data_IF_655056923831
#
_entry.id   IF_655056923831
#
_cell.length_a   1.000
_cell.length_b   1.000
_cell.length_c   1.000
_cell.angle_alpha   90.00
_cell.angle_beta   90.00
_cell.angle_gamma   90.00
#
_symmetry.space_group_name_H-M   'P 1'
#
loop_
_entity.id
_entity.type
_entity.pdbx_description
1 polymer ?
#
# COMPACT_ATOMS: atom_id res chain seq x y z
N UNK A 1 -13.26 -7.60 -30.51
CA UNK A 1 -11.23 -8.20 -30.70
C UNK A 1 -11.21 -7.99 -29.07
N UNK A 2 -10.80 -9.23 -28.44
CA UNK A 2 -10.29 -9.69 -26.95
C UNK A 2 -8.97 -9.08 -26.93
N UNK A 3 -8.50 -7.90 -26.82
CA UNK A 3 -7.44 -7.44 -26.20
C UNK A 3 -6.72 -8.08 -24.95
N UNK A 4 -6.80 -9.16 -24.80
CA UNK A 4 -5.79 -9.71 -23.55
C UNK A 4 -4.70 -9.24 -23.26
N UNK A 5 -4.79 -7.83 -23.09
CA UNK A 5 -3.23 -6.82 -22.46
C UNK A 5 -2.76 -7.64 -21.33
N UNK A 6 -1.80 -8.38 -21.98
CA UNK A 6 -0.77 -9.23 -20.82
C UNK A 6 -1.48 -8.72 -19.02
N UNK A 7 -2.16 -9.32 -18.96
CA UNK A 7 -2.61 -8.87 -17.27
C UNK A 7 -1.44 -9.19 -16.01
N UNK A 8 0.02 -9.93 -16.42
CA UNK A 8 0.58 -9.84 -15.59
C UNK A 8 2.29 -9.23 -15.64
N UNK A 9 2.51 -8.06 -15.10
CA UNK A 9 3.63 -7.26 -15.39
C UNK A 9 3.52 -6.03 -14.80
N UNK A 10 4.98 -5.33 -15.01
CA UNK A 10 4.95 -4.20 -14.71
C UNK A 10 4.45 -3.51 -15.79
N UNK A 11 2.62 -3.11 -15.67
CA UNK A 11 1.55 -2.31 -16.40
C UNK A 11 1.56 -1.18 -15.80
N UNK A 12 1.05 -0.10 -16.63
CA UNK A 12 0.90 1.21 -16.19
C UNK A 12 -0.10 0.94 -15.03
N UNK A 13 -1.09 0.27 -15.59
CA UNK A 13 -2.30 -0.06 -14.47
C UNK A 13 -1.94 -0.84 -13.32
N UNK A 14 -0.61 -1.33 -12.74
CA UNK A 14 -0.07 -1.88 -11.70
C UNK A 14 0.50 -1.21 -11.04
N UNK A 15 1.38 -0.18 -11.58
CA UNK A 15 2.16 0.59 -11.04
C UNK A 15 1.14 1.84 -10.36
N UNK A 16 0.31 2.07 -11.37
CA UNK A 16 -0.28 3.38 -10.45
C UNK A 16 -1.90 2.97 -9.26
N UNK A 17 -1.97 1.59 -9.92
CA UNK A 17 -2.36 0.48 -8.46
C UNK A 17 -1.73 0.58 -7.10
N UNK A 18 -0.26 0.16 -7.44
CA UNK A 18 0.38 0.18 -6.09
C UNK A 18 0.95 1.23 -5.97
N UNK A 19 1.08 2.64 -6.63
CA UNK A 19 1.12 3.81 -6.05
C UNK A 19 -0.12 4.41 -5.41
N UNK A 20 -0.90 3.44 -5.46
CA UNK A 20 -1.98 4.15 -4.35
C UNK A 20 -2.12 3.35 -3.34
N UNK A 21 -2.34 2.24 -3.37
CA UNK A 21 -1.95 1.61 -2.23
C UNK A 21 -0.83 1.63 -1.27
N UNK A 22 0.46 2.31 -1.52
CA UNK A 22 1.01 2.64 -1.03
C UNK A 22 0.53 4.25 -0.36
N UNK A 23 0.34 5.22 -0.82
CA UNK A 23 -0.40 6.28 -0.29
C UNK A 23 -1.28 5.80 0.85
N UNK A 24 -2.39 4.93 0.45
CA UNK A 24 -3.26 4.40 1.43
C UNK A 24 -2.07 3.98 2.80
N UNK A 25 -1.50 2.94 2.65
CA UNK A 25 -0.59 2.11 3.33
C UNK A 25 0.20 3.45 4.26
N UNK A 26 0.63 4.55 4.05
CA UNK A 26 1.21 5.43 4.49
C UNK A 26 0.13 6.10 5.27
N UNK A 27 -1.10 6.52 4.72
CA UNK A 27 -1.76 7.20 5.52
C UNK A 27 -2.21 6.35 6.97
N UNK A 28 -3.16 5.44 6.18
CA UNK A 28 -3.15 3.93 7.59
C UNK A 28 -1.91 3.78 8.89
N UNK A 29 -0.50 3.73 8.18
CA UNK A 29 0.20 4.06 9.32
C UNK A 29 0.59 5.26 10.09
N UNK A 30 0.11 5.84 9.79
CA UNK A 30 0.37 7.41 10.62
C UNK A 30 -1.13 7.32 11.27
N UNK A 31 -2.34 7.26 10.75
CA UNK A 31 -3.68 7.37 11.52
C UNK A 31 -3.36 6.49 12.76
N UNK A 32 -2.82 5.36 12.65
CA UNK A 32 -2.59 4.04 13.15
C UNK A 32 -1.91 4.40 14.77
N UNK A 33 -0.61 5.35 14.43
CA UNK A 33 0.38 5.52 15.09
C UNK A 33 0.05 6.47 16.23
N UNK A 34 -1.15 7.63 15.44
CA UNK A 34 -1.70 8.53 16.10
C UNK A 34 -3.16 8.09 17.13
N UNK A 35 -3.57 7.02 16.94
CA UNK A 35 -4.69 6.52 17.52
C UNK A 35 -4.15 5.86 18.63
N UNK A 36 -3.22 4.83 18.75
CA UNK A 36 -2.01 4.12 19.66
C UNK A 36 -1.37 4.32 20.36
N UNK A 37 -0.48 5.60 20.09
CA UNK A 37 -0.07 6.74 20.79
C UNK A 37 1.83 5.45 20.35
N UNK A 38 1.71 4.29 19.65
CA UNK A 38 2.57 3.67 20.19
C UNK A 38 3.15 3.39 18.63
N UNK A 39 4.06 3.94 18.18
CA UNK A 39 4.82 3.86 16.54
C UNK A 39 4.68 2.64 15.59
N UNK A 40 4.37 2.56 14.57
CA UNK A 40 4.20 1.05 13.72
C UNK A 40 5.03 0.29 14.13
N UNK A 41 6.37 0.71 14.60
CA UNK A 41 7.20 -0.71 14.71
C UNK A 41 6.65 -1.56 16.21
N UNK A 42 6.12 -0.69 16.68
CA UNK A 42 5.64 -1.20 18.30
C UNK A 42 3.88 -2.29 17.63
N UNK A 43 3.45 -1.91 17.01
CA UNK A 43 2.48 -2.66 16.72
C UNK A 43 2.80 -3.96 15.60
N UNK A 44 3.79 -3.97 14.68
CA UNK A 44 4.37 -4.88 13.93
C UNK A 44 5.33 -5.87 15.40
N UNK A 45 5.28 -5.60 16.38
CA UNK A 45 5.99 -6.39 17.37
C UNK A 45 7.42 -6.22 17.37
N UNK A 46 8.37 -5.28 16.82
CA UNK A 46 9.93 -5.22 16.65
C UNK A 46 10.45 -4.27 17.80
N UNK A 47 9.80 -3.56 18.64
CA UNK A 47 10.13 -3.00 19.86
C UNK A 47 8.51 -3.24 20.81
#
# INVERSE_FOLDING_TARGET
>A
MENQDKKLGFTDFAETWNGRLAMLGFVIGIATEYLTGQGILSQLGLM
#
